data_IF_151761695011
#
_entry.id   IF_151761695011
#
_cell.length_a   1.000
_cell.length_b   1.000
_cell.length_c   1.000
_cell.angle_alpha   90.00
_cell.angle_beta   90.00
_cell.angle_gamma   90.00
#
_symmetry.space_group_name_H-M   'P 1'
#
loop_
_entity.id
_entity.type
_entity.pdbx_description
1 polymer ?
#
# COMPACT_ATOMS: atom_id res chain seq x y z
N UNK A 1 1.13 -36.63 1.41
CA UNK A 1 1.61 -35.14 1.32
C UNK A 1 3.16 -35.88 0.43
N UNK A 2 3.31 -35.66 -0.90
CA UNK A 2 4.66 -35.88 -1.41
C UNK A 2 6.01 -35.42 -0.80
N UNK A 3 6.66 -36.24 -0.17
CA UNK A 3 7.73 -35.66 0.46
C UNK A 3 9.02 -35.23 -0.74
N UNK A 4 9.52 -33.88 0.20
CA UNK A 4 10.83 -33.73 -0.80
C UNK A 4 11.39 -34.55 -1.25
N UNK A 5 11.87 -35.82 -0.82
CA UNK A 5 12.43 -36.73 -1.30
C UNK A 5 12.19 -37.82 -2.42
N UNK A 6 10.66 -37.74 -2.40
CA UNK A 6 9.89 -38.16 -3.55
C UNK A 6 9.81 -37.46 -4.42
N UNK A 7 9.38 -36.18 -4.65
CA UNK A 7 9.76 -34.79 -5.46
C UNK A 7 11.35 -35.11 -6.14
N UNK A 8 12.33 -35.18 -5.99
CA UNK A 8 13.56 -35.14 -6.06
C UNK A 8 14.17 -36.35 -6.59
N UNK A 9 13.50 -37.53 -6.39
CA UNK A 9 14.37 -39.02 -7.18
C UNK A 9 13.32 -39.04 -8.67
N UNK A 10 11.76 -38.42 -8.36
CA UNK A 10 10.93 -37.88 -9.68
C UNK A 10 11.94 -37.02 -10.64
N UNK A 11 12.03 -35.82 -10.14
CA UNK A 11 12.64 -34.92 -11.39
C UNK A 11 13.84 -35.30 -11.52
N UNK A 12 15.13 -35.93 -10.52
CA UNK A 12 16.18 -35.35 -11.47
C UNK A 12 16.75 -37.27 -11.30
N UNK A 13 15.93 -38.70 -11.00
CA UNK A 13 16.33 -40.05 -10.81
C UNK A 13 17.50 -40.35 -9.24
N UNK A 14 17.92 -39.45 -8.75
CA UNK A 14 19.08 -38.91 -7.77
C UNK A 14 18.32 -39.39 -6.47
N UNK A 15 18.85 -40.87 -5.85
CA UNK A 15 18.29 -40.68 -4.53
C UNK A 15 18.95 -40.20 -3.01
N UNK A 16 18.95 -39.19 -2.39
CA UNK A 16 18.64 -38.49 -1.37
C UNK A 16 18.86 -39.63 -0.36
N UNK A 17 20.30 -39.27 0.57
CA UNK A 17 20.61 -39.71 1.42
C UNK A 17 20.25 -38.77 3.40
N UNK A 18 19.92 -39.53 3.94
CA UNK A 18 19.23 -38.64 5.34
C UNK A 18 20.17 -37.16 5.40
N UNK A 19 21.56 -37.57 5.33
CA UNK A 19 22.82 -36.32 5.44
C UNK A 19 22.45 -35.03 4.32
N UNK A 20 22.34 -35.72 2.96
CA UNK A 20 22.21 -34.13 1.96
C UNK A 20 20.79 -34.07 2.23
N UNK A 21 19.65 -34.86 2.01
CA UNK A 21 18.42 -33.64 2.80
C UNK A 21 18.55 -33.00 4.01
N UNK A 22 19.42 -32.99 5.07
CA UNK A 22 19.98 -32.50 6.07
C UNK A 22 20.25 -31.24 5.35
N UNK A 23 21.52 -31.36 4.68
CA UNK A 23 22.28 -30.34 4.37
C UNK A 23 21.22 -29.28 3.24
N UNK A 24 20.13 -29.97 2.50
CA UNK A 24 19.18 -29.50 1.17
C UNK A 24 18.31 -28.47 2.16
N UNK A 25 17.80 -29.10 3.62
CA UNK A 25 16.81 -28.03 4.30
C UNK A 25 17.65 -27.11 5.22
N UNK A 26 19.08 -27.47 5.50
CA UNK A 26 19.95 -26.18 6.03
C UNK A 26 20.02 -24.77 4.94
N UNK A 27 20.26 -25.35 3.66
CA UNK A 27 20.46 -24.16 2.16
C UNK A 27 19.64 -23.90 2.39
N UNK A 28 18.38 -24.32 2.18
CA UNK A 28 16.66 -23.88 1.81
C UNK A 28 16.16 -23.32 3.00
N UNK A 29 16.91 -23.31 4.31
CA UNK A 29 16.27 -22.18 5.43
C UNK A 29 17.25 -20.77 5.52
N UNK A 30 18.84 -21.32 4.73
CA UNK A 30 19.33 -19.88 4.89
C UNK A 30 19.07 -19.41 3.48
N UNK A 31 18.56 -19.89 2.20
CA UNK A 31 18.47 -19.03 1.12
C UNK A 31 16.59 -18.32 1.61
N UNK A 32 15.84 -18.95 1.85
CA UNK A 32 14.41 -18.54 2.80
C UNK A 32 14.93 -17.16 3.60
N UNK A 33 15.92 -17.33 4.60
CA UNK A 33 15.74 -16.14 5.38
C UNK A 33 16.37 -15.04 4.88
N UNK A 34 17.71 -15.21 3.59
CA UNK A 34 18.30 -14.27 2.93
C UNK A 34 17.52 -13.62 2.27
N UNK A 35 16.37 -14.64 1.26
CA UNK A 35 15.22 -13.75 0.70
C UNK A 35 14.38 -12.97 1.48
N UNK A 36 14.11 -13.25 2.68
CA UNK A 36 12.96 -12.28 3.31
C UNK A 36 13.64 -10.94 3.96
N UNK A 37 15.13 -11.05 4.20
CA UNK A 37 15.69 -9.84 4.36
C UNK A 37 15.85 -8.92 3.29
N UNK A 38 15.61 -9.34 2.09
CA UNK A 38 16.20 -8.54 1.10
C UNK A 38 14.99 -7.88 0.56
N UNK A 39 13.98 -8.85 0.56
CA UNK A 39 12.40 -8.23 0.82
C UNK A 39 11.74 -7.66 1.43
N UNK A 40 12.13 -7.74 2.74
CA UNK A 40 12.03 -6.24 4.05
C UNK A 40 12.86 -5.60 3.46
N UNK A 41 14.15 -5.19 3.29
CA UNK A 41 14.61 -3.87 2.76
C UNK A 41 13.54 -3.31 1.58
N UNK A 42 13.75 -4.04 0.90
CA UNK A 42 12.69 -3.77 -0.68
C UNK A 42 11.40 -3.10 -0.42
N UNK A 43 10.84 -3.38 0.84
CA UNK A 43 9.24 -3.08 1.24
C UNK A 43 9.70 -1.63 1.63
N UNK A 44 10.66 -1.46 2.90
CA UNK A 44 11.03 -0.45 3.41
C UNK A 44 11.29 0.55 2.50
N UNK A 45 12.19 0.50 1.34
CA UNK A 45 12.48 1.83 0.78
C UNK A 45 11.51 1.92 -0.34
N UNK A 46 10.39 0.73 -0.66
CA UNK A 46 9.08 1.33 -1.24
C UNK A 46 8.03 2.08 -0.30
N UNK A 47 8.06 1.87 0.91
CA UNK A 47 7.16 2.48 1.52
C UNK A 47 8.00 4.06 2.02
N UNK A 48 9.27 3.89 2.02
CA UNK A 48 9.50 5.68 1.89
C UNK A 48 9.27 6.22 0.73
N UNK A 49 9.87 6.31 -0.63
CA UNK A 49 9.28 6.18 -1.32
C UNK A 49 7.49 7.24 -1.46
N UNK A 50 6.87 6.04 -1.18
CA UNK A 50 5.17 6.42 -1.19
C UNK A 50 5.03 7.69 -0.61
N UNK A 51 5.78 7.48 0.79
CA UNK A 51 5.76 8.55 1.91
C UNK A 51 5.83 9.73 1.02
N UNK A 52 7.28 9.78 0.54
CA UNK A 52 7.80 10.99 -0.05
C UNK A 52 7.12 11.17 -0.97
N UNK A 53 6.21 10.85 -1.91
CA UNK A 53 5.55 11.21 -2.77
C UNK A 53 4.41 11.74 -2.35
N UNK A 54 3.51 11.11 -1.26
CA UNK A 54 2.55 11.55 -0.68
C UNK A 54 2.47 13.33 0.37
N UNK A 55 3.89 13.37 0.83
CA UNK A 55 4.86 14.70 1.33
C UNK A 55 5.00 15.80 -0.08
N UNK A 56 5.15 14.82 -0.64
CA UNK A 56 5.51 16.35 -2.52
C UNK A 56 3.92 16.36 -3.05
N UNK A 57 2.61 15.80 -2.90
CA UNK A 57 1.31 16.23 -2.82
C UNK A 57 1.42 17.22 -2.73
N UNK A 58 0.72 18.48 -3.58
CA UNK A 58 -0.71 19.33 -3.06
C UNK A 58 -1.21 19.31 -4.17
N UNK A 59 -2.96 19.73 -3.67
CA UNK A 59 -4.15 20.76 -3.99
C UNK A 59 -4.87 21.81 -3.35
N UNK A 60 -5.57 21.73 -4.05
CA UNK A 60 -6.95 22.77 -3.40
C UNK A 60 -8.07 22.80 -4.18
N UNK A 61 -8.94 23.01 -4.06
CA UNK A 61 -10.20 22.49 -4.63
C UNK A 61 -11.53 23.03 -3.80
N UNK A 62 -12.56 23.07 -4.57
CA UNK A 62 -13.96 22.98 -4.06
C UNK A 62 -14.48 21.87 -4.51
N UNK A 63 -15.50 20.90 -3.65
CA UNK A 63 -15.64 19.63 -3.86
C UNK A 63 -16.85 19.99 -4.43
N UNK A 64 -17.37 19.09 -5.60
CA UNK A 64 -18.11 19.05 -6.69
C UNK A 64 -19.23 18.02 -6.39
N UNK A 65 -18.36 16.50 -6.40
CA UNK A 65 -18.54 15.03 -5.77
C UNK A 65 -18.01 14.21 -5.21
N UNK A 66 -18.47 13.45 -4.17
CA UNK A 66 -17.32 12.21 -4.07
C UNK A 66 -18.09 10.81 -4.21
N UNK A 67 -17.33 10.38 -4.73
CA UNK A 67 -17.68 8.78 -4.91
C UNK A 67 -16.42 7.49 -4.44
N UNK A 68 -17.51 6.59 -3.02
CA UNK A 68 -16.95 5.28 -2.44
C UNK A 68 -16.88 4.18 -3.23
N UNK A 69 -15.67 3.93 -3.89
CA UNK A 69 -15.80 2.29 -4.59
C UNK A 69 -15.63 1.30 -3.54
N UNK A 70 -16.65 1.04 -3.19
CA UNK A 70 -16.41 -0.52 -2.33
C UNK A 70 -15.97 -1.38 -2.39
N UNK A 71 -15.80 -1.83 -4.13
CA UNK A 71 -15.38 -3.07 -4.98
C UNK A 71 -13.49 -2.73 -4.71
N UNK A 72 -12.85 -1.65 -4.05
CA UNK A 72 -11.48 -1.11 -3.90
C UNK A 72 -10.86 -0.57 -2.99
N UNK A 73 -11.27 -1.69 -2.11
CA UNK A 73 -10.88 -1.53 -0.67
C UNK A 73 -11.94 -0.30 0.20
N UNK A 74 -12.86 -0.01 -0.32
CA UNK A 74 -13.55 1.29 0.03
C UNK A 74 -12.90 2.37 -0.04
N UNK A 75 -11.85 3.18 -1.02
CA UNK A 75 -11.09 4.36 -1.35
C UNK A 75 -12.43 5.12 -1.91
N UNK A 76 -12.28 6.67 -1.38
CA UNK A 76 -12.83 7.70 -1.94
C UNK A 76 -12.20 8.02 -2.65
N UNK A 77 -12.72 8.53 -3.80
CA UNK A 77 -12.49 10.24 -4.62
C UNK A 77 -13.51 11.17 -4.44
N UNK A 78 -12.67 12.23 -4.71
CA UNK A 78 -13.22 13.56 -4.88
C UNK A 78 -13.17 14.13 -5.54
N UNK A 79 -13.96 14.44 -6.39
CA UNK A 79 -14.45 15.41 -7.84
C UNK A 79 -14.20 17.05 -7.49
N UNK A 80 -12.99 17.61 -7.53
CA UNK A 80 -13.03 19.06 -8.06
C UNK A 80 -13.89 20.31 -8.63
N UNK A 81 -14.38 21.37 -8.14
CA UNK A 81 -15.39 22.13 -9.37
C UNK A 81 -14.74 22.32 -10.66
N UNK A 82 -13.06 22.44 -10.44
CA UNK A 82 -12.66 22.67 -11.51
C UNK A 82 -11.90 21.62 -12.83
N UNK A 83 -12.83 20.44 -12.31
CA UNK A 83 -12.61 19.29 -13.34
C UNK A 83 -11.16 18.07 -12.34
N UNK A 84 -10.83 18.64 -11.85
CA UNK A 84 -9.75 17.78 -11.35
C UNK A 84 -10.08 16.48 -10.14
N UNK A 85 -9.45 15.63 -10.49
CA UNK A 85 -10.58 14.53 -9.37
C UNK A 85 -8.86 14.23 -8.77
N UNK A 86 -9.05 13.45 -7.48
CA UNK A 86 -8.16 12.92 -6.42
C UNK A 86 -8.79 11.74 -5.70
N UNK A 87 -7.54 11.04 -5.69
CA UNK A 87 -8.45 9.30 -5.78
C UNK A 87 -7.15 9.56 -4.06
N UNK A 88 -8.01 7.76 -3.45
CA UNK A 88 -7.11 6.96 -2.59
C UNK A 88 -7.54 7.45 -1.03
N UNK A 89 -8.35 8.24 -0.78
CA UNK A 89 -8.92 8.78 0.56
C UNK A 89 -9.53 7.68 1.00
N UNK A 90 -9.39 7.77 1.96
CA UNK A 90 -10.17 6.82 3.28
C UNK A 90 -11.50 6.84 3.48
N UNK A 91 -12.14 5.45 3.56
CA UNK A 91 -13.53 5.50 3.69
C UNK A 91 -14.45 7.02 4.55
N UNK A 92 -13.67 6.91 5.88
CA UNK A 92 -14.09 7.81 6.63
C UNK A 92 -13.87 9.27 5.97
N UNK A 93 -13.77 10.12 4.87
CA UNK A 93 -13.60 10.81 4.71
C UNK A 93 -14.87 10.93 3.69
N UNK A 94 -15.21 10.15 3.20
CA UNK A 94 -16.75 9.79 2.12
C UNK A 94 -17.71 10.33 3.36
N UNK A 95 -18.02 10.68 4.79
CA UNK A 95 -19.03 10.64 5.55
C UNK A 95 -18.55 11.70 6.21
N UNK A 96 -17.44 12.69 6.15
CA UNK A 96 -16.68 14.10 7.01
C UNK A 96 -16.91 15.09 5.66
N UNK A 97 -16.58 14.89 4.78
CA UNK A 97 -16.48 15.83 3.48
C UNK A 97 -17.73 15.85 2.90
N UNK A 98 -18.46 17.20 2.56
CA UNK A 98 -19.44 17.04 1.90
C UNK A 98 -19.29 18.21 0.48
N UNK A 99 -20.42 18.22 -0.57
CA UNK A 99 -20.38 18.93 -1.67
C UNK A 99 -20.24 20.61 -0.68
N UNK A 100 -19.73 21.18 -2.10
CA UNK A 100 -19.01 22.41 -1.75
C UNK A 100 -18.53 22.63 -0.40
N UNK A 101 -17.56 22.18 0.06
CA UNK A 101 -16.68 22.23 0.97
C UNK A 101 -15.33 22.42 -0.05
N UNK A 102 -14.22 23.02 0.77
CA UNK A 102 -12.98 23.41 0.16
C UNK A 102 -11.86 22.52 0.89
N UNK A 103 -11.43 21.59 0.08
CA UNK A 103 -10.04 20.98 0.46
C UNK A 103 -8.84 21.37 -0.31
N UNK A 104 -7.89 21.17 0.93
CA UNK A 104 -6.57 21.66 0.48
C UNK A 104 -5.17 20.91 1.42
N UNK A 105 -4.27 20.55 0.39
CA UNK A 105 -3.31 19.97 1.16
C UNK A 105 -2.16 20.89 0.95
N UNK A 106 -1.39 21.25 1.86
CA UNK A 106 -0.02 22.02 1.35
C UNK A 106 0.85 21.24 1.66
N UNK A 107 1.97 21.40 0.24
CA UNK A 107 3.19 20.94 -0.27
C UNK A 107 3.85 20.47 1.44
N UNK A 108 5.02 19.08 1.25
CA UNK A 108 5.80 18.63 2.34
C UNK A 108 4.43 18.51 3.50
N UNK A 109 3.67 18.63 3.22
CA UNK A 109 2.58 18.16 4.98
C UNK A 109 1.72 17.21 4.52
N UNK A 110 1.40 16.28 5.06
CA UNK A 110 0.48 14.75 4.72
C UNK A 110 -1.10 15.32 5.77
N UNK A 111 -1.34 16.19 5.92
CA UNK A 111 -2.53 16.82 6.73
C UNK A 111 -3.41 17.10 5.38
N UNK A 112 -4.46 17.09 5.20
CA UNK A 112 -5.40 17.69 4.66
C UNK A 112 -6.47 18.04 5.39
N UNK A 113 -6.40 19.52 4.86
CA UNK A 113 -7.35 20.41 5.74
C UNK A 113 -8.96 20.72 5.39
N UNK A 114 -9.43 20.69 5.25
CA UNK A 114 -11.74 20.41 5.06
C UNK A 114 -11.69 22.33 5.55
N UNK A 115 -12.18 22.86 4.75
CA UNK A 115 -12.92 24.15 5.22
C UNK A 115 -14.24 24.52 4.84
N UNK A 116 -15.26 24.63 5.84
CA UNK A 116 -16.46 25.31 5.77
C UNK A 116 -17.01 26.05 6.72
N UNK A 117 -16.99 27.17 5.44
CA UNK A 117 -17.76 28.94 5.77
C UNK A 117 -16.34 29.17 6.29
N UNK A 118 -16.24 29.04 7.63
CA UNK A 118 -15.18 29.91 8.54
C UNK A 118 -14.82 28.98 9.46
N UNK A 119 -15.15 27.55 9.56
CA UNK A 119 -14.43 26.55 9.97
C UNK A 119 -13.76 25.71 9.63
N UNK A 120 -12.30 25.29 9.87
CA UNK A 120 -11.25 24.78 9.26
C UNK A 120 -11.22 23.48 10.01
N UNK A 121 -10.64 21.99 9.31
CA UNK A 121 -10.75 21.12 10.12
C UNK A 121 -9.72 20.22 9.71
N UNK A 122 -9.16 19.31 10.41
CA UNK A 122 -8.20 18.79 10.23
C UNK A 122 -8.46 17.20 9.43
N UNK A 123 -8.17 16.67 8.91
CA UNK A 123 -8.74 15.27 8.14
C UNK A 123 -7.34 14.55 8.39
N UNK A 124 -7.48 13.07 9.47
CA UNK A 124 -6.62 12.29 9.84
C UNK A 124 -6.60 11.16 9.29
#
# INVERSE_FOLDING_TARGET
MASLKDATEFLFGVKIDKKTEWIINIFLLIFLSAVFLIMSKYSKKQGELMAEKRKQSQFSGIVDSLYSDKANHAVVSVFFKDGIKKTGFPESYYYAIKKNDSLYKLKNNDTIYLKRGNIIKKLN
#
